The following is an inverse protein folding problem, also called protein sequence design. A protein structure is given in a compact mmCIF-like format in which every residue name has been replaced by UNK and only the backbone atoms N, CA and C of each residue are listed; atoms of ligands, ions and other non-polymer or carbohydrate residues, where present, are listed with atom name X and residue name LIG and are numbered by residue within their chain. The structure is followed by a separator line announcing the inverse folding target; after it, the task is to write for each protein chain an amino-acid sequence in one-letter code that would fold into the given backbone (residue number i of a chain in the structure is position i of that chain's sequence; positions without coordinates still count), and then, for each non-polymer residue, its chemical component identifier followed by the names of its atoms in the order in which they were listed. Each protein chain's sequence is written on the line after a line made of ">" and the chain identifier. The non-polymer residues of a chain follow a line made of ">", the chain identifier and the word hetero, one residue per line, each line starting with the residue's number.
data_IF_809248289001
#
_entry.id   IF_809248289001
#
_cell.length_a   1.000
_cell.length_b   1.000
_cell.length_c   1.000
_cell.angle_alpha   90.00
_cell.angle_beta   90.00
_cell.angle_gamma   90.00
#
_symmetry.space_group_name_H-M   'P 1'
#
loop_
_entity.id
_entity.type
_entity.pdbx_description
1 polymer ?
#
# COMPACT_ATOMS: atom_id res chain seq x y z
N UNK A 1 -19.81 4.65 20.52
CA UNK A 1 -19.68 5.69 20.51
C UNK A 1 -20.48 6.44 19.31
N UNK A 2 -20.73 7.49 19.01
CA UNK A 2 -20.98 8.63 18.13
C UNK A 2 -19.22 8.48 17.23
N UNK A 3 -19.54 8.80 15.99
CA UNK A 3 -18.49 8.53 15.06
C UNK A 3 -17.65 10.04 15.75
N UNK A 4 -18.89 10.99 16.08
CA UNK A 4 -18.06 12.77 16.29
C UNK A 4 -17.56 12.17 17.83
N UNK A 5 -16.87 11.71 18.18
CA UNK A 5 -16.37 11.09 19.85
C UNK A 5 -15.00 10.10 19.91
N UNK A 6 -14.10 10.37 18.40
CA UNK A 6 -13.27 9.80 18.36
C UNK A 6 -11.91 10.23 18.49
N UNK A 7 -11.31 9.58 19.76
CA UNK A 7 -9.82 10.99 20.45
C UNK A 7 -9.42 10.64 19.32
N UNK A 8 -8.57 12.54 18.60
CA UNK A 8 -7.53 12.81 17.50
C UNK A 8 -6.59 11.44 17.65
N UNK A 9 -6.16 10.85 16.72
CA UNK A 9 -5.11 10.20 16.27
C UNK A 9 -3.80 10.99 16.40
N UNK A 10 -3.19 10.67 17.50
CA UNK A 10 -2.00 10.77 17.81
C UNK A 10 -0.41 10.23 16.87
N UNK A 11 -0.13 11.42 16.58
CA UNK A 11 0.73 11.30 15.54
C UNK A 11 1.80 9.93 15.78
N UNK A 12 2.01 8.92 14.70
CA UNK A 12 3.12 8.31 15.15
C UNK A 12 4.60 8.98 15.47
N UNK A 13 5.28 8.17 16.63
CA UNK A 13 6.59 8.80 16.73
C UNK A 13 7.07 8.25 15.40
N UNK A 14 8.35 9.40 14.96
CA UNK A 14 9.51 8.53 13.92
C UNK A 14 10.17 7.89 14.10
N UNK A 15 9.64 6.33 13.76
CA UNK A 15 10.44 5.47 14.06
C UNK A 15 11.67 5.66 12.85
N UNK A 16 12.84 5.39 13.22
CA UNK A 16 14.57 5.47 12.88
C UNK A 16 14.71 4.50 11.75
N UNK A 17 14.87 4.48 10.52
CA UNK A 17 14.69 3.42 9.66
C UNK A 17 16.24 2.51 9.28
N UNK A 18 16.65 2.26 10.55
CA UNK A 18 17.87 1.27 10.93
C UNK A 18 18.09 0.23 10.38
N UNK A 19 18.43 -0.16 9.28
CA UNK A 19 18.69 -1.29 8.60
C UNK A 19 19.95 -1.84 9.10
N UNK A 20 19.95 -3.21 9.60
CA UNK A 20 21.42 -3.82 9.95
C UNK A 20 21.82 -4.00 8.70
N UNK A 21 23.92 -4.13 8.50
CA UNK A 21 24.44 -4.83 7.76
C UNK A 21 24.56 -5.60 6.87
N UNK A 22 23.25 -6.70 7.14
CA UNK A 22 22.30 -7.56 6.65
C UNK A 22 21.44 -7.18 5.51
N UNK A 23 20.98 -6.09 5.81
CA UNK A 23 20.03 -4.76 4.96
C UNK A 23 18.48 -5.58 5.95
N UNK A 24 18.56 -6.32 6.70
CA UNK A 24 17.47 -6.43 7.27
C UNK A 24 17.41 -5.05 8.55
N UNK A 25 15.98 -5.05 8.80
CA UNK A 25 15.55 -3.93 9.92
C UNK A 25 16.46 -4.60 11.50
N UNK A 26 16.71 -3.54 12.29
CA UNK A 26 17.70 -3.79 13.41
C UNK A 26 16.49 -4.05 14.52
N UNK A 27 16.68 -4.70 15.57
CA UNK A 27 15.34 -4.98 16.42
C UNK A 27 14.77 -3.72 17.51
N UNK A 28 13.69 -3.84 17.33
CA UNK A 28 12.95 -2.81 17.59
C UNK A 28 12.24 -1.63 16.72
N UNK A 29 12.64 -1.62 15.33
CA UNK A 29 12.51 -1.19 14.25
C UNK A 29 10.87 -1.50 13.53
N UNK A 30 10.39 -1.09 14.73
CA UNK A 30 8.26 -0.94 14.17
C UNK A 30 7.96 -0.02 12.22
N UNK A 31 8.97 0.48 11.86
CA UNK A 31 8.61 1.17 10.19
C UNK A 31 7.91 0.63 9.22
N UNK A 32 8.44 -0.58 9.57
CA UNK A 32 7.89 -1.42 8.37
C UNK A 32 6.98 -2.25 9.08
N UNK A 33 6.18 -2.01 10.24
CA UNK A 33 4.66 -2.87 10.61
C UNK A 33 4.13 -1.87 10.52
N UNK A 34 3.52 -1.41 9.36
CA UNK A 34 1.83 -1.53 9.24
C UNK A 34 1.26 -2.62 9.80
N UNK A 35 0.63 -2.23 10.76
CA UNK A 35 -0.62 -2.75 11.24
C UNK A 35 -1.43 -3.46 10.12
N UNK A 36 -1.19 -4.58 9.40
CA UNK A 36 -1.90 -5.23 8.64
C UNK A 36 -3.18 -5.27 9.63
N UNK A 37 -4.67 -4.61 9.24
CA UNK A 37 -6.08 -4.84 9.71
C UNK A 37 -6.02 -6.49 9.53
N UNK A 38 -6.15 -7.28 10.38
CA UNK A 38 -6.69 -8.67 10.10
C UNK A 38 -8.17 -8.09 10.20
N UNK A 39 -8.35 -8.52 8.50
CA UNK A 39 -10.41 -8.43 8.43
C UNK A 39 -10.63 -10.06 9.32
N UNK A 40 -11.49 -9.35 10.04
CA UNK A 40 -12.14 -10.28 10.72
C UNK A 40 -13.13 -11.33 9.88
N UNK A 41 -13.46 -12.43 10.61
CA UNK A 41 -14.37 -13.54 10.36
C UNK A 41 -15.74 -13.16 9.52
N UNK A 42 -15.74 -11.66 9.22
CA UNK A 42 -16.65 -11.07 8.11
C UNK A 42 -16.43 -11.72 6.61
N UNK A 43 -17.33 -12.73 6.18
CA UNK A 43 -17.40 -13.25 5.09
C UNK A 43 -16.99 -12.18 3.76
N UNK A 44 -16.41 -12.51 3.10
CA UNK A 44 -16.07 -12.10 1.16
C UNK A 44 -16.74 -11.01 1.57
N UNK A 45 -15.91 -9.65 0.45
CA UNK A 45 -16.89 -8.69 -0.11
C UNK A 45 -18.00 -9.47 -0.64
N UNK A 46 -19.20 -8.67 -1.70
CA UNK A 46 -19.77 -9.15 -2.24
C UNK A 46 -20.58 -10.70 -1.91
N UNK A 47 -20.91 -11.21 -0.81
CA UNK A 47 -21.52 -11.87 -0.54
C UNK A 47 -20.80 -13.54 -0.39
N UNK A 48 -19.49 -13.52 -0.82
CA UNK A 48 -18.86 -14.28 -1.17
C UNK A 48 -18.02 -15.34 0.24
N UNK A 49 -18.70 -16.55 0.67
CA UNK A 49 -17.90 -17.12 1.99
C UNK A 49 -16.37 -17.35 1.10
N UNK A 50 -15.68 -16.09 2.18
CA UNK A 50 -14.50 -16.09 1.91
C UNK A 50 -13.32 -17.77 2.59
N UNK A 51 -14.57 -18.47 3.37
CA UNK A 51 -13.47 -19.59 3.63
C UNK A 51 -13.90 -20.64 2.88
N UNK A 52 -14.57 -21.38 1.91
CA UNK A 52 -14.57 -21.49 1.22
C UNK A 52 -13.07 -21.96 0.21
N UNK A 53 -13.17 -23.28 0.04
CA UNK A 53 -12.05 -23.52 -0.64
C UNK A 53 -11.95 -23.74 -1.86
N UNK A 54 -13.06 -23.67 -2.89
CA UNK A 54 -13.03 -22.76 -4.09
C UNK A 54 -12.62 -21.44 -4.06
N UNK A 55 -12.55 -20.96 -3.18
CA UNK A 55 -12.22 -19.07 -3.46
C UNK A 55 -10.81 -19.00 -2.87
N UNK A 56 -10.48 -19.93 -2.02
CA UNK A 56 -8.70 -20.06 -1.08
C UNK A 56 -7.57 -19.59 -2.32
N UNK A 57 -7.84 -20.03 -3.74
CA UNK A 57 -7.14 -19.62 -5.01
C UNK A 57 -6.92 -18.22 -4.83
N UNK A 58 -8.50 -17.76 -5.00
CA UNK A 58 -8.59 -15.85 -5.79
C UNK A 58 -7.94 -15.33 -4.51
N UNK A 59 -8.18 -16.01 -2.98
CA UNK A 59 -7.74 -15.21 -2.15
C UNK A 59 -6.19 -14.70 -1.93
N UNK A 60 -5.44 -16.28 -2.46
CA UNK A 60 -4.23 -16.08 -2.34
C UNK A 60 -3.54 -15.23 -3.55
N UNK A 61 -4.51 -15.19 -4.60
CA UNK A 61 -4.05 -14.19 -5.78
C UNK A 61 -4.28 -12.65 -5.44
N UNK A 62 -5.44 -12.59 -4.83
CA UNK A 62 -5.47 -10.92 -4.44
C UNK A 62 -4.66 -10.81 -3.46
N UNK A 63 -4.22 -11.57 -2.31
CA UNK A 63 -3.35 -10.95 -1.42
C UNK A 63 -1.88 -10.78 -1.85
N UNK A 64 -1.37 -11.64 -2.83
CA UNK A 64 -0.06 -11.02 -3.59
C UNK A 64 -0.36 -10.04 -4.48
N UNK A 65 -1.59 -9.81 -5.36
CA UNK A 65 -1.69 -8.53 -5.97
C UNK A 65 -1.34 -7.76 -5.11
N UNK A 66 -2.73 -6.96 -3.66
CA UNK A 66 -2.60 -6.06 -2.88
C UNK A 66 -1.67 -6.15 -2.51
N UNK A 67 -0.91 -6.78 -1.97
CA UNK A 67 1.01 -6.53 -1.48
C UNK A 67 1.75 -5.77 -2.29
N UNK A 68 1.75 -6.50 -3.54
CA UNK A 68 2.39 -5.62 -4.99
C UNK A 68 2.02 -4.52 -5.00
N UNK A 69 0.62 -4.19 -5.29
CA UNK A 69 0.24 -2.91 -5.46
C UNK A 69 0.67 -1.90 -4.33
N UNK A 70 0.86 -2.50 -3.26
CA UNK A 70 1.10 -1.16 -1.93
C UNK A 70 2.59 -0.78 -1.95
N UNK A 71 3.71 -2.09 -2.28
CA UNK A 71 4.84 -1.47 -2.83
C UNK A 71 5.29 -0.87 -4.12
N UNK A 72 4.11 -0.76 -4.78
CA UNK A 72 4.08 0.34 -5.92
C UNK A 72 3.95 1.77 -5.73
N UNK A 73 3.19 1.67 -4.95
CA UNK A 73 2.48 2.60 -4.48
C UNK A 73 3.45 3.47 -3.58
N UNK A 74 4.26 2.66 -2.23
CA UNK A 74 5.37 3.24 -1.78
C UNK A 74 6.28 3.80 -2.39
N UNK A 75 7.01 2.62 -3.55
CA UNK A 75 7.63 3.09 -4.40
C UNK A 75 7.37 5.21 -4.89
N UNK A 76 6.10 4.68 -5.75
CA UNK A 76 6.09 6.09 -6.11
C UNK A 76 5.75 7.21 -5.12
N UNK A 77 5.66 7.16 -4.02
CA UNK A 77 5.04 8.63 -3.60
C UNK A 77 6.17 7.92 -2.06
N UNK A 78 7.09 8.05 -2.15
CA UNK A 78 8.56 8.32 -0.96
C UNK A 78 8.35 6.99 -0.14
N UNK A 79 8.46 6.02 -0.15
CA UNK A 79 8.72 5.05 -0.07
C UNK A 79 7.60 4.13 1.54
N UNK A 80 6.94 4.92 2.04
CA UNK A 80 5.98 4.84 2.74
C UNK A 80 4.61 5.35 2.91
N UNK A 81 3.36 4.56 3.11
CA UNK A 81 2.05 4.80 2.42
C UNK A 81 1.69 4.54 3.83
N UNK A 82 0.30 5.72 4.32
CA UNK A 82 -0.39 5.40 5.50
C UNK A 82 -1.28 3.61 5.76
N UNK A 83 -1.82 4.02 6.42
CA UNK A 83 -2.81 2.63 6.82
C UNK A 83 -3.57 2.86 6.37
N UNK A 84 -4.59 3.80 5.96
CA UNK A 84 -5.77 4.35 5.21
C UNK A 84 -5.54 4.18 3.58
N UNK A 85 -4.56 4.34 2.82
CA UNK A 85 -3.96 3.98 1.43
C UNK A 85 -3.84 2.54 1.99
N UNK A 86 -2.80 1.75 3.03
CA UNK A 86 -2.96 0.21 3.10
C UNK A 86 -4.72 -0.34 3.04
N UNK A 87 -5.38 0.17 3.58
CA UNK A 87 -6.88 -0.34 3.79
C UNK A 87 -7.53 -0.06 2.14
N UNK A 88 -7.34 0.52 1.77
CA UNK A 88 -7.85 0.80 0.52
C UNK A 88 -6.99 -0.18 -0.58
N UNK A 89 -5.90 -0.23 -0.71
CA UNK A 89 -5.02 -1.56 -1.76
C UNK A 89 -5.91 -2.55 -0.87
N UNK A 90 -5.75 -2.79 0.31
CA UNK A 90 -6.36 -4.41 0.98
C UNK A 90 -8.02 -4.80 0.27
N UNK A 91 -8.91 -3.16 0.22
CA UNK A 91 -10.31 -3.29 -0.19
C UNK A 91 -9.97 -3.67 -1.58
N UNK A 92 -9.33 -2.90 -1.98
CA UNK A 92 -9.27 -3.58 -3.65
C UNK A 92 -9.01 -5.12 -4.15
N UNK A 93 -7.46 -5.29 -3.42
CA UNK A 93 -7.43 -6.44 -3.42
C UNK A 93 -8.32 -7.71 -3.17
N UNK A 94 -9.23 -7.28 -2.36
CA UNK A 94 -10.21 -8.17 -2.23
C UNK A 94 -11.74 -7.86 -2.89
N UNK A 95 -11.84 -7.25 -2.93
CA UNK A 95 -13.02 -7.15 -4.36
C UNK A 95 -12.21 -7.49 -5.53
N UNK A 96 -11.35 -7.84 -6.43
CA UNK A 96 -11.26 -8.22 -7.42
C UNK A 96 -10.69 -9.59 -7.37
N UNK A 97 -10.22 -10.29 -6.19
CA UNK A 97 -10.14 -11.66 -5.84
C UNK A 97 -12.11 -11.76 -6.12
N UNK A 98 -12.79 -11.41 -5.17
CA UNK A 98 -14.23 -11.89 -5.25
C UNK A 98 -14.58 -11.84 -6.96
N UNK A 99 -14.13 -10.92 -7.02
CA UNK A 99 -14.84 -10.63 -8.62
C UNK A 99 -14.44 -11.77 -9.38
N UNK A 100 -12.93 -11.95 -9.65
CA UNK A 100 -12.52 -12.80 -10.31
C UNK A 100 -12.95 -14.30 -10.54
N UNK A 101 -13.72 -14.48 -8.91
CA UNK A 101 -14.09 -15.75 -8.29
C UNK A 101 -15.38 -16.23 -8.82
N UNK A 102 -16.25 -14.88 -8.72
CA UNK A 102 -18.09 -14.86 -9.38
C UNK A 102 -18.01 -15.04 -10.51
N UNK A 103 -17.04 -14.37 -11.39
CA UNK A 103 -17.00 -14.36 -12.89
C UNK A 103 -16.65 -15.78 -13.48
N UNK A 104 -15.54 -16.61 -12.75
CA UNK A 104 -15.66 -17.79 -13.06
C UNK A 104 -16.65 -18.60 -12.64
N UNK A 105 -17.67 -18.68 -11.67
CA UNK A 105 -18.77 -19.21 -11.09
C UNK A 105 -19.97 -19.33 -11.96
N UNK A 106 -19.75 -17.73 -12.54
CA UNK A 106 -20.85 -16.94 -13.39
C UNK A 106 -20.85 -17.57 -14.97
N UNK A 107 -19.76 -17.48 -15.51
CA UNK A 107 -19.46 -18.38 -16.39
C UNK A 107 -20.01 -19.81 -16.72
N UNK A 108 -19.12 -20.30 -15.67
CA UNK A 108 -19.48 -21.86 -15.55
C UNK A 108 -20.82 -22.30 -15.58
N UNK A 109 -21.97 -21.67 -15.00
CA UNK A 109 -23.45 -22.10 -15.49
C UNK A 109 -24.11 -21.36 -16.00
N UNK A 110 -23.83 -19.80 -16.77
CA UNK A 110 -24.39 -19.11 -17.61
C UNK A 110 -25.34 -18.22 -16.81
N UNK A 111 -25.00 -17.65 -15.67
CA UNK A 111 -25.55 -16.95 -14.70
C UNK A 111 -25.33 -15.23 -14.91
N UNK A 112 -25.93 -15.05 -15.48
CA UNK A 112 -25.85 -13.24 -15.78
C UNK A 112 -25.83 -11.92 -14.42
N UNK A 113 -26.40 -13.02 -13.11
CA UNK A 113 -26.35 -11.60 -12.48
C UNK A 113 -25.09 -12.47 -11.13
N UNK A 114 -24.55 -13.47 -11.46
CA UNK A 114 -22.97 -13.29 -11.38
C UNK A 114 -22.07 -12.71 -12.30
N UNK A 115 -22.24 -12.55 -13.12
CA UNK A 115 -21.34 -11.54 -13.99
C UNK A 115 -21.48 -10.54 -13.38
N UNK A 116 -23.24 -9.51 -13.48
CA UNK A 116 -22.75 -8.48 -12.98
C UNK A 116 -22.42 -7.89 -11.81
N UNK A 117 -22.39 -9.08 -10.75
CA UNK A 117 -22.05 -8.96 -9.40
C UNK A 117 -20.31 -8.33 -9.66
N UNK A 118 -19.93 -9.84 -10.13
CA UNK A 118 -18.58 -9.93 -10.60
C UNK A 118 -18.06 -8.34 -11.84
N UNK A 119 -18.73 -8.16 -12.23
CA UNK A 119 -18.72 -6.59 -12.96
C UNK A 119 -18.34 -5.73 -11.84
N UNK A 120 -19.45 -5.23 -11.26
CA UNK A 120 -19.45 -4.34 -10.27
C UNK A 120 -18.55 -4.39 -9.28
N UNK A 121 -18.06 -5.84 -8.44
CA UNK A 121 -16.55 -5.75 -7.86
C UNK A 121 -15.69 -5.23 -8.74
N UNK A 122 -15.08 -5.75 -10.09
CA UNK A 122 -14.14 -4.90 -10.08
C UNK A 122 -14.18 -3.22 -10.70
N UNK A 123 -15.70 -3.12 -11.29
CA UNK A 123 -15.18 -1.46 -10.37
C UNK A 123 -14.86 -0.93 -9.65
N UNK A 124 -15.89 -1.29 -8.42
CA UNK A 124 -15.33 -0.99 -7.17
C UNK A 124 -13.42 -1.11 -6.23
N UNK A 125 -13.44 -2.35 -6.94
CA UNK A 125 -11.73 -2.56 -6.68
C UNK A 125 -10.82 -1.37 -7.48
N UNK A 126 -10.97 -1.04 -8.53
CA UNK A 126 -10.45 0.64 -9.77
C UNK A 126 -10.93 1.41 -8.83
N UNK A 127 -12.28 1.63 -7.88
CA UNK A 127 -12.21 2.82 -7.58
C UNK A 127 -11.30 3.12 -6.36
N UNK A 128 -11.29 2.20 -5.13
CA UNK A 128 -10.70 1.98 -4.69
C UNK A 128 -9.24 2.06 -4.48
N UNK A 129 -8.36 1.14 -5.67
CA UNK A 129 -6.99 1.61 -6.07
C UNK A 129 -7.05 3.32 -6.75
N UNK A 130 -8.06 4.11 -7.64
CA UNK A 130 -7.34 5.20 -8.18
C UNK A 130 -7.44 5.70 -6.37
N UNK A 131 -8.54 5.70 -5.46
CA UNK A 131 -8.43 6.59 -3.92
C UNK A 131 -7.14 6.34 -3.57
N UNK A 132 -6.71 5.41 -3.32
CA UNK A 132 -4.98 5.00 -3.04
C UNK A 132 -4.15 5.85 -3.52
N UNK A 133 -3.86 5.88 -5.20
CA UNK A 133 -3.12 6.71 -5.53
C UNK A 133 -3.40 8.39 -5.51
N UNK A 134 -4.93 8.71 -5.30
CA UNK A 134 -5.28 9.61 -4.73
C UNK A 134 -4.13 10.51 -3.47
N UNK A 135 -4.92 9.73 -2.33
CA UNK A 135 -4.28 9.79 -1.09
C UNK A 135 -3.00 10.00 -1.02
N UNK A 136 -2.24 8.49 -1.64
CA UNK A 136 -1.02 9.02 -1.52
C UNK A 136 -0.39 9.87 -2.10
N UNK A 137 -0.36 10.22 -2.81
CA UNK A 137 0.04 11.60 -3.99
C UNK A 137 -0.74 12.50 -2.69
N UNK A 138 -1.30 13.14 -2.33
CA UNK A 138 -1.67 14.23 -1.16
C UNK A 138 -0.94 13.89 0.14
N UNK A 139 -0.73 12.63 0.43
CA UNK A 139 0.36 12.82 2.06
C UNK A 139 1.63 13.03 1.79
N UNK A 140 2.23 11.91 0.06
CA UNK A 140 3.40 12.48 -0.14
C UNK A 140 3.74 13.59 0.01
N UNK A 141 2.94 14.91 -0.79
CA UNK A 141 2.68 16.32 -0.92
C UNK A 141 2.74 16.79 0.78
N UNK A 142 1.69 16.72 1.48
CA UNK A 142 1.86 17.02 2.89
C UNK A 142 3.11 16.87 3.58
N UNK A 143 3.70 15.46 3.48
CA UNK A 143 5.11 15.38 4.15
C UNK A 143 6.04 16.06 3.33
N UNK A 144 5.97 17.02 2.90
CA UNK A 144 6.84 17.87 2.32
C UNK A 144 8.23 16.85 0.98
N UNK A 145 7.94 15.54 0.68
CA UNK A 145 8.03 14.43 0.11
C UNK A 145 7.91 15.24 -1.77
N UNK A 146 8.64 16.30 -1.86
CA UNK A 146 8.92 16.58 -3.29
C UNK A 146 9.52 15.49 -3.86
N UNK A 147 9.16 15.24 -5.02
CA UNK A 147 9.83 14.07 -6.13
C UNK A 147 11.77 14.17 -5.79
N UNK A 148 12.34 13.98 -4.81
CA UNK A 148 14.14 13.87 -5.25
C UNK A 148 13.68 13.21 -6.45
N UNK A 149 14.28 13.71 -7.31
CA UNK A 149 15.17 13.21 -8.72
C UNK A 149 15.74 13.22 -8.87
N UNK A 150 16.39 11.67 -9.61
CA UNK A 150 17.75 11.44 -9.77
C UNK A 150 18.60 12.19 -9.93
N UNK A 151 18.09 13.96 -10.60
CA UNK A 151 19.14 14.87 -10.61
C UNK A 151 19.51 15.34 -9.13
N UNK A 152 18.80 15.51 -7.78
CA UNK A 152 18.62 16.49 -6.93
C UNK A 152 19.59 15.44 -6.11
N UNK A 153 19.60 13.99 -6.10
CA UNK A 153 20.93 13.02 -5.44
C UNK A 153 22.06 13.38 -6.34
N UNK A 154 21.82 13.45 -7.61
CA UNK A 154 23.40 13.66 -8.43
C UNK A 154 23.92 15.13 -7.94
N UNK A 155 23.27 15.98 -8.00
CA UNK A 155 23.62 17.40 -7.22
C UNK A 155 24.64 17.34 -5.96
N UNK A 156 23.36 16.53 -4.79
CA UNK A 156 24.07 16.92 -3.55
C UNK A 156 25.37 15.75 -3.51
N UNK A 157 25.71 15.08 -4.82
CA UNK A 157 27.17 14.17 -4.29
C UNK A 157 27.55 15.11 -4.90
N UNK A 158 27.61 15.72 -5.90
CA UNK A 158 28.60 16.83 -7.02
C UNK A 158 28.64 17.81 -5.63
N UNK A 159 27.94 17.97 -5.12
CA UNK A 159 28.36 19.39 -3.47
C UNK A 159 29.15 18.74 -2.44
N UNK A 160 28.80 17.56 -2.80
CA UNK A 160 29.53 17.00 -1.35
C UNK A 160 31.21 16.54 -1.89
N UNK A 161 31.40 16.40 -3.09
CA UNK A 161 32.65 16.73 -3.58
C UNK A 161 33.33 17.71 -3.58
N UNK A 162 32.54 18.72 -4.03
CA UNK A 162 33.55 20.21 -4.01
C UNK A 162 33.86 20.23 -2.81
N UNK A 163 32.95 20.15 -2.10
CA UNK A 163 33.26 20.67 -0.17
C UNK A 163 34.53 19.52 0.57
N UNK A 164 34.75 18.57 -0.05
CA UNK A 164 35.47 18.04 0.65
C UNK A 164 37.12 18.56 -0.52
N UNK A 165 36.74 19.28 -1.29
CA UNK A 165 38.58 19.25 -2.38
C UNK A 165 38.88 20.85 -1.68
N UNK A 166 37.87 21.40 -0.94
CA UNK A 166 37.81 22.66 -0.57
C UNK A 166 38.36 22.47 1.21
N UNK A 167 38.04 21.06 1.32
CA UNK A 167 39.05 20.90 2.75
C UNK A 167 40.37 20.60 2.64
N UNK A 168 40.47 20.02 1.59
CA UNK A 168 42.26 19.46 1.36
C UNK A 168 42.60 20.71 0.79
N UNK A 169 42.30 21.92 0.20
CA UNK A 169 43.44 22.45 -0.25
C UNK A 169 43.23 23.91 1.03
N UNK A 170 42.63 23.75 2.21
CA UNK A 170 43.28 24.48 3.21
C UNK A 170 44.31 24.09 4.28
N UNK A 171 44.26 23.06 4.37
CA UNK A 171 45.77 22.54 5.56
C UNK A 171 46.96 22.66 4.53
N UNK A 172 47.42 23.30 3.47
CA UNK A 172 48.91 23.85 3.07
C UNK A 172 49.52 24.49 3.52
#
# INVERSE_FOLDING_TARGET
>A
MPPDELPAATGTKTVRSDRGSDGRFTRGNTAARARRLRAGPLGGVGGVDSTTDAFKPFARWGRRYGAHRRRELAAAHGGAISAGVGALVESAALALASSRYLQNQGAAIGDAELLKRASALAAEARQNELAAWELAAREAKARGISRRTALDRVRERAAGRLNAHAEDDGEQ
#
